data_IF_969091086071
#
_entry.id   IF_969091086071
#
_cell.length_a   1.000
_cell.length_b   1.000
_cell.length_c   1.000
_cell.angle_alpha   90.00
_cell.angle_beta   90.00
_cell.angle_gamma   90.00
#
_symmetry.space_group_name_H-M   'P 1'
#
loop_
_entity.id
_entity.type
_entity.pdbx_description
1 polymer ?
#
# COMPACT_ATOMS: atom_id res chain seq x y z
N UNK A 1 -36.52 -62.47 2.44
CA UNK A 1 -36.66 -61.29 1.91
C UNK A 1 -35.25 -59.95 1.35
N UNK A 2 -34.85 -59.61 0.58
CA UNK A 2 -33.97 -59.24 0.11
C UNK A 2 -33.88 -57.87 0.06
N UNK A 3 -33.41 -57.28 0.96
CA UNK A 3 -33.33 -55.60 0.62
C UNK A 3 -32.95 -55.08 -1.23
N UNK A 4 -33.20 -54.14 -1.49
CA UNK A 4 -32.83 -53.96 -2.45
C UNK A 4 -32.21 -52.46 -1.96
N UNK A 5 -30.95 -51.74 -2.43
CA UNK A 5 -30.38 -50.65 -2.04
C UNK A 5 -30.03 -50.03 -3.61
N UNK A 6 -31.08 -48.95 -3.50
CA UNK A 6 -31.09 -47.77 -4.52
C UNK A 6 -29.58 -46.98 -3.99
N UNK A 7 -28.57 -46.91 -4.70
CA UNK A 7 -27.60 -46.31 -4.58
C UNK A 7 -27.96 -44.87 -5.57
N UNK A 8 -28.25 -43.89 -4.89
CA UNK A 8 -28.51 -42.68 -5.54
C UNK A 8 -26.81 -41.79 -6.22
N UNK A 9 -26.53 -41.90 -7.15
CA UNK A 9 -25.69 -40.97 -7.52
C UNK A 9 -25.97 -39.72 -7.66
N UNK A 10 -25.22 -38.52 -6.72
CA UNK A 10 -25.66 -37.23 -6.34
C UNK A 10 -24.69 -37.10 -7.94
N UNK A 11 -25.13 -36.67 -8.93
CA UNK A 11 -24.00 -35.95 -9.72
C UNK A 11 -23.86 -34.55 -9.56
N UNK A 12 -22.56 -34.59 -8.89
CA UNK A 12 -21.58 -33.52 -8.13
C UNK A 12 -21.50 -32.47 -9.77
N UNK A 13 -22.11 -31.42 -10.41
CA UNK A 13 -21.73 -30.91 -11.27
C UNK A 13 -20.64 -30.24 -11.29
N UNK A 14 -19.58 -30.52 -11.93
CA UNK A 14 -18.41 -29.70 -12.00
C UNK A 14 -18.48 -28.02 -11.72
N UNK A 15 -18.59 -27.23 -11.02
CA UNK A 15 -19.10 -25.81 -11.37
C UNK A 15 -17.32 -25.84 -11.35
N UNK A 16 -16.85 -25.44 -13.03
CA UNK A 16 -15.92 -24.36 -13.22
C UNK A 16 -15.78 -23.41 -12.30
N UNK A 17 -14.66 -23.62 -11.40
CA UNK A 17 -13.83 -22.37 -10.19
C UNK A 17 -13.94 -21.35 -11.49
N UNK A 18 -14.22 -20.00 -10.55
CA UNK A 18 -14.22 -19.03 -11.14
C UNK A 18 -13.13 -18.77 -11.37
N UNK A 19 -12.58 -17.69 -12.91
CA UNK A 19 -11.60 -17.58 -13.33
C UNK A 19 -10.87 -16.73 -11.83
N UNK A 20 -9.82 -16.84 -11.96
CA UNK A 20 -8.73 -17.10 -10.63
C UNK A 20 -9.10 -15.70 -10.54
N UNK A 21 -8.78 -14.76 -10.93
CA UNK A 21 -8.63 -13.05 -11.11
C UNK A 21 -9.74 -12.25 -11.05
N UNK A 22 -10.65 -12.94 -10.44
CA UNK A 22 -12.13 -11.63 -10.56
C UNK A 22 -11.59 -11.14 -9.21
N UNK A 23 -11.32 -9.80 -9.13
CA UNK A 23 -11.19 -8.71 -8.09
C UNK A 23 -12.55 -7.97 -7.55
N UNK A 24 -12.80 -8.08 -6.70
CA UNK A 24 -14.40 -7.39 -6.40
C UNK A 24 -13.83 -6.13 -6.48
N UNK A 25 -14.88 -5.06 -7.10
CA UNK A 25 -14.71 -3.58 -7.05
C UNK A 25 -14.26 -2.88 -5.95
N UNK A 26 -13.42 -2.13 -6.18
CA UNK A 26 -13.25 -1.23 -4.63
C UNK A 26 -14.04 -0.49 -4.13
N UNK A 27 -14.01 -0.46 -2.61
CA UNK A 27 -15.01 0.51 -2.21
C UNK A 27 -14.64 1.19 -1.67
N UNK A 28 -15.44 2.88 -1.34
CA UNK A 28 -14.34 3.82 -0.39
C UNK A 28 -14.10 3.27 0.69
N UNK A 29 -12.51 3.68 1.22
CA UNK A 29 -12.05 3.73 2.20
C UNK A 29 -11.60 5.11 3.03
N UNK A 30 -10.97 4.95 4.16
CA UNK A 30 -10.76 6.24 5.12
C UNK A 30 -9.43 5.86 5.69
N UNK A 31 -8.26 6.56 6.01
CA UNK A 31 -6.96 5.76 6.54
C UNK A 31 -7.00 7.22 7.04
N UNK A 32 -6.26 7.09 8.43
CA UNK A 32 -6.32 8.07 9.07
C UNK A 32 -4.57 8.34 9.95
N UNK A 33 -4.17 9.46 9.60
CA UNK A 33 -2.43 9.50 10.32
C UNK A 33 -2.91 8.81 12.32
N UNK A 34 -1.97 8.85 12.39
CA UNK A 34 -1.32 8.15 14.32
C UNK A 34 -2.19 8.90 14.91
N UNK A 35 -1.83 10.31 15.14
CA UNK A 35 -2.35 11.55 15.53
C UNK A 35 -3.55 11.80 15.43
N UNK A 36 -4.20 11.67 14.40
CA UNK A 36 -5.68 11.44 14.25
C UNK A 36 -5.88 12.45 13.94
N UNK A 37 -4.87 13.93 13.81
CA UNK A 37 -5.38 14.88 12.82
C UNK A 37 -5.34 14.89 11.51
N UNK A 38 -5.21 14.19 10.83
CA UNK A 38 -5.40 14.01 9.35
C UNK A 38 -5.82 12.72 8.93
N UNK A 39 -6.62 12.41 8.02
CA UNK A 39 -7.20 11.36 7.65
C UNK A 39 -7.37 11.20 5.85
N UNK A 40 -7.31 10.76 5.16
CA UNK A 40 -7.11 10.48 3.78
C UNK A 40 -8.30 9.58 3.18
N UNK A 41 -9.75 10.09 2.36
CA UNK A 41 -10.52 8.55 1.64
C UNK A 41 -9.93 8.45 0.81
N UNK A 42 -9.83 7.35 0.08
CA UNK A 42 -10.01 7.09 -1.59
C UNK A 42 -11.27 6.80 -1.58
N UNK A 43 -11.73 7.15 -2.85
CA UNK A 43 -13.10 7.39 -3.73
C UNK A 43 -12.98 6.60 -4.67
N UNK A 44 -13.32 5.17 -4.82
CA UNK A 44 -13.25 4.40 -6.59
C UNK A 44 -14.62 5.00 -7.00
N UNK A 45 -13.92 5.04 -8.60
CA UNK A 45 -15.00 5.79 -9.48
C UNK A 45 -15.51 4.40 -10.04
N UNK A 46 -16.50 4.56 -10.52
CA UNK A 46 -17.77 3.23 -10.92
C UNK A 46 -16.66 2.19 -11.75
N UNK A 47 -15.58 2.35 -12.54
CA UNK A 47 -14.71 1.61 -13.18
C UNK A 47 -14.07 0.96 -12.54
N UNK A 48 -13.26 1.20 -11.35
CA UNK A 48 -12.84 0.54 -10.17
C UNK A 48 -11.34 0.80 -10.60
N UNK A 49 -11.30 1.61 -11.64
CA UNK A 49 -9.19 1.60 -12.08
C UNK A 49 -8.66 3.07 -11.45
N UNK A 50 -9.62 3.82 -11.59
CA UNK A 50 -9.71 5.28 -10.96
C UNK A 50 -9.93 5.92 -9.48
N UNK A 51 -9.53 6.13 -8.79
CA UNK A 51 -10.14 7.10 -7.19
C UNK A 51 -9.69 8.52 -7.66
N UNK A 52 -10.68 9.08 -6.63
CA UNK A 52 -10.46 9.96 -6.04
C UNK A 52 -9.58 10.22 -4.94
N UNK A 53 -8.40 10.69 -4.45
CA UNK A 53 -7.90 10.96 -2.93
C UNK A 53 -8.47 12.79 -2.30
N UNK A 54 -8.78 12.17 -1.11
CA UNK A 54 -8.98 13.19 -0.50
C UNK A 54 -8.46 13.76 0.87
N UNK A 55 -7.63 14.43 1.14
CA UNK A 55 -6.64 14.79 2.01
C UNK A 55 -7.46 15.58 3.12
N UNK A 56 -7.65 15.45 4.17
CA UNK A 56 -8.78 16.68 5.45
C UNK A 56 -8.03 16.41 6.45
N UNK A 57 -7.74 17.17 7.57
CA UNK A 57 -7.79 17.61 8.77
C UNK A 57 -9.03 17.13 9.76
N UNK A 58 -9.10 16.87 10.75
CA UNK A 58 -10.28 16.11 11.86
C UNK A 58 -10.01 17.47 12.97
N UNK A 59 -10.68 18.71 13.24
CA UNK A 59 -11.00 18.79 14.72
C UNK A 59 -11.70 18.68 16.06
N UNK A 60 -10.74 19.12 17.31
CA UNK A 60 -11.56 17.75 17.77
C UNK A 60 -12.86 18.44 18.43
N UNK A 61 -13.68 18.29 17.35
CA UNK A 61 -15.17 18.33 17.30
C UNK A 61 -15.99 17.58 16.66
N UNK A 62 -14.59 16.89 15.84
CA UNK A 62 -14.91 15.65 14.33
C UNK A 62 -14.99 16.63 13.10
N UNK A 63 -15.51 17.72 13.11
CA UNK A 63 -15.02 18.51 11.55
C UNK A 63 -14.30 18.07 10.82
N UNK A 64 -14.71 18.20 9.63
CA UNK A 64 -13.74 17.27 8.69
C UNK A 64 -13.15 19.01 7.94
N UNK A 65 -11.95 19.07 7.85
CA UNK A 65 -11.64 20.55 7.08
C UNK A 65 -10.51 19.65 5.95
N UNK A 66 -11.09 19.87 4.23
CA UNK A 66 -10.66 20.22 3.29
C UNK A 66 -9.38 20.47 3.07
N UNK A 67 -7.98 19.81 3.11
CA UNK A 67 -6.81 19.92 2.98
C UNK A 67 -6.51 20.01 1.21
N UNK A 68 -6.68 19.07 0.49
CA UNK A 68 -6.90 18.67 -0.97
C UNK A 68 -7.18 17.43 -1.03
N UNK A 69 -7.99 17.83 -2.96
CA UNK A 69 -8.52 16.88 -3.24
C UNK A 69 -8.41 16.29 -4.82
N UNK A 70 -7.88 15.71 -5.12
CA UNK A 70 -7.49 15.52 -6.45
C UNK A 70 -8.01 13.87 -7.45
N UNK A 71 -7.49 13.74 -8.47
CA UNK A 71 -7.89 12.30 -8.88
C UNK A 71 -6.46 11.86 -8.82
N UNK A 72 -6.53 10.46 -8.50
CA UNK A 72 -5.22 9.62 -8.17
C UNK A 72 -4.75 8.59 -9.81
N UNK A 73 -3.51 8.71 -9.41
CA UNK A 73 -3.08 7.80 -10.70
C UNK A 73 -3.31 6.34 -10.75
N UNK A 74 -4.20 5.86 -9.31
CA UNK A 74 -4.47 4.56 -9.58
C UNK A 74 -6.10 4.62 -8.29
N UNK A 75 -5.98 3.36 -8.24
CA UNK A 75 -6.75 2.93 -6.86
C UNK A 75 -5.97 2.41 -5.74
N UNK A 76 -5.68 2.49 -4.83
CA UNK A 76 -4.32 2.13 -3.82
C UNK A 76 -4.94 1.15 -2.63
N UNK A 77 -4.04 0.17 -2.36
CA UNK A 77 -4.35 -1.53 -1.89
C UNK A 77 -4.08 -0.68 -0.96
N UNK A 78 -3.28 0.01 -0.17
CA UNK A 78 -2.85 0.55 1.26
C UNK A 78 -2.70 1.93 1.11
N UNK A 79 -2.71 2.78 2.24
CA UNK A 79 -2.57 4.12 2.15
C UNK A 79 -1.76 4.39 3.65
N UNK A 80 -0.99 5.36 3.74
CA UNK A 80 -0.03 5.76 5.00
C UNK A 80 -0.67 7.23 4.88
N UNK A 81 -0.75 7.82 5.86
CA UNK A 81 -0.96 8.72 6.27
C UNK A 81 0.48 9.80 7.29
N UNK A 82 1.08 10.46 7.05
CA UNK A 82 1.92 11.45 8.09
C UNK A 82 0.98 12.12 9.04
N UNK A 83 1.66 12.23 10.11
CA UNK A 83 1.38 13.06 11.27
C UNK A 83 1.27 14.93 10.88
N UNK A 84 2.08 15.20 9.65
CA UNK A 84 2.31 16.52 8.69
C UNK A 84 1.65 16.54 7.60
N UNK A 85 0.93 16.10 7.17
CA UNK A 85 -0.25 15.55 5.78
C UNK A 85 0.21 14.84 4.76
N UNK A 86 1.60 15.16 4.80
CA UNK A 86 1.80 14.00 3.42
C UNK A 86 1.00 12.67 3.22
N UNK A 87 1.27 12.24 2.44
CA UNK A 87 0.27 10.56 1.90
C UNK A 87 1.34 9.68 1.19
N UNK A 88 1.50 8.47 1.78
CA UNK A 88 1.78 7.19 0.57
C UNK A 88 0.63 6.46 0.38
N UNK A 89 0.80 5.58 -0.74
CA UNK A 89 -0.10 4.66 -1.37
C UNK A 89 1.01 3.57 -1.93
N UNK A 90 0.46 2.44 -1.01
CA UNK A 90 0.90 1.29 -2.15
C UNK A 90 0.14 0.33 -2.71
N UNK A 91 1.02 -0.05 -3.96
CA UNK A 91 0.05 -0.61 -4.66
C UNK A 91 -1.24 -0.19 -5.68
N UNK A 92 -1.29 -0.50 -7.07
CA UNK A 92 -2.88 -0.32 -7.44
C UNK A 92 -3.67 -1.80 -7.44
N UNK A 93 -4.91 -1.52 -7.27
CA UNK A 93 -6.27 -2.52 -7.11
C UNK A 93 -6.04 -3.09 -8.71
N UNK A 94 -5.95 -4.63 -8.67
CA UNK A 94 -5.78 -5.08 -10.01
C UNK A 94 -4.54 -4.66 -10.75
N UNK A 95 -3.79 -4.38 -10.28
CA UNK A 95 -2.27 -3.72 -11.11
C UNK A 95 -1.34 -3.66 -9.93
N UNK A 96 -1.45 -4.51 -8.61
CA UNK A 96 -0.30 -4.87 -7.60
C UNK A 96 1.18 -4.79 -8.51
N UNK A 97 2.32 -4.49 -7.81
CA UNK A 97 3.52 -4.42 -8.20
C UNK A 97 3.95 -4.07 -9.69
N UNK A 98 2.95 -3.22 -10.61
CA UNK A 98 2.96 -3.02 -11.81
C UNK A 98 3.88 -1.32 -11.56
N UNK A 99 2.87 -0.55 -12.22
CA UNK A 99 3.41 1.10 -12.55
C UNK A 99 3.45 1.62 -11.04
N UNK A 100 2.38 1.51 -10.15
CA UNK A 100 1.87 2.27 -9.01
C UNK A 100 2.54 1.49 -7.89
N UNK A 101 3.46 0.87 -7.88
CA UNK A 101 3.67 0.33 -6.39
C UNK A 101 3.94 1.31 -5.23
N UNK A 102 4.78 2.07 -5.20
CA UNK A 102 5.00 3.64 -4.31
C UNK A 102 4.56 4.89 -5.21
N UNK A 103 3.21 5.37 -4.62
CA UNK A 103 3.61 6.73 -5.02
C UNK A 103 3.41 7.99 -3.31
N UNK A 104 3.86 9.06 -3.84
CA UNK A 104 3.90 9.38 -2.42
C UNK A 104 3.78 11.39 -3.12
N UNK A 105 2.63 11.83 -2.12
CA UNK A 105 2.08 12.78 -2.58
C UNK A 105 2.35 13.89 -0.73
N UNK A 106 2.89 15.30 -1.38
CA UNK A 106 3.38 16.20 -0.59
C UNK A 106 1.81 16.73 0.52
N UNK A 107 1.96 17.68 1.27
CA UNK A 107 0.90 18.33 2.49
C UNK A 107 -0.22 19.00 1.57
N UNK A 108 0.28 19.17 -0.20
CA UNK A 108 -0.32 19.88 -0.92
C UNK A 108 -1.12 18.81 -1.67
N UNK A 109 -0.67 17.52 -1.95
CA UNK A 109 -1.68 16.47 -2.80
C UNK A 109 -0.82 16.83 -4.48
N UNK A 110 0.31 17.62 -4.25
CA UNK A 110 1.48 17.11 -5.39
C UNK A 110 2.49 16.06 -5.59
N UNK A 111 2.02 15.09 -6.35
CA UNK A 111 2.94 13.71 -6.78
C UNK A 111 4.37 14.17 -6.40
N UNK A 112 5.03 13.43 -5.66
CA UNK A 112 6.75 13.63 -5.36
C UNK A 112 7.38 12.25 -5.86
N UNK A 113 6.72 11.22 -5.67
CA UNK A 113 7.13 10.08 -6.66
C UNK A 113 5.85 9.28 -6.94
N UNK A 114 6.32 8.54 -7.97
CA UNK A 114 5.53 7.23 -8.10
C UNK A 114 6.50 6.20 -9.30
N UNK A 115 6.67 5.35 -8.02
CA UNK A 115 7.57 4.28 -8.59
C UNK A 115 6.58 2.95 -8.98
N UNK A 116 7.24 2.02 -9.74
CA UNK A 116 7.29 0.68 -10.31
C UNK A 116 7.87 0.19 -8.97
N UNK A 117 7.94 -1.32 -8.90
CA UNK A 117 8.53 -2.17 -8.19
C UNK A 117 9.90 -2.22 -8.87
N UNK A 118 10.25 -2.49 -10.23
CA UNK A 118 11.44 -2.70 -10.96
C UNK A 118 12.22 -1.18 -10.17
N UNK A 119 11.55 -0.06 -10.26
CA UNK A 119 12.13 1.26 -9.62
C UNK A 119 12.65 0.90 -8.05
N UNK A 120 12.00 0.51 -7.28
CA UNK A 120 12.07 -0.01 -6.00
C UNK A 120 13.27 -1.24 -5.97
N UNK A 121 12.91 -2.23 -6.43
CA UNK A 121 14.33 -2.71 -6.60
C UNK A 121 14.77 -3.40 -7.93
N UNK A 122 15.60 -2.55 -8.62
CA UNK A 122 16.22 -2.41 -9.74
C UNK A 122 17.78 -3.64 -9.97
N UNK A 123 18.14 -4.30 -8.87
CA UNK A 123 18.91 -5.09 -8.76
C UNK A 123 17.90 -6.45 -8.57
N UNK A 124 16.61 -7.08 -8.39
CA UNK A 124 16.20 -7.86 -7.95
C UNK A 124 16.73 -9.35 -8.67
N UNK A 125 16.83 -9.95 -8.31
CA UNK A 125 17.33 -11.34 -8.62
C UNK A 125 16.16 -11.78 -9.57
N UNK A 126 16.50 -12.81 -10.83
CA UNK A 126 15.53 -13.42 -11.76
C UNK A 126 14.64 -14.58 -10.92
N UNK A 127 14.72 -15.38 -9.85
CA UNK A 127 14.62 -15.61 -8.82
C UNK A 127 13.37 -15.31 -8.00
N UNK A 128 13.97 -13.77 -7.81
CA UNK A 128 13.14 -12.94 -6.74
C UNK A 128 11.96 -12.22 -7.69
N UNK A 129 11.73 -11.86 -8.67
CA UNK A 129 11.55 -11.53 -9.78
C UNK A 129 10.73 -12.31 -10.38
N UNK A 130 10.86 -13.77 -10.37
CA UNK A 130 9.87 -14.70 -11.33
C UNK A 130 8.31 -14.68 -10.28
N UNK A 131 9.23 -15.19 -8.99
CA UNK A 131 8.19 -15.50 -7.34
C UNK A 131 7.66 -14.14 -7.14
N UNK A 132 7.68 -12.93 -7.65
CA UNK A 132 6.89 -11.79 -7.44
C UNK A 132 5.98 -11.74 -8.88
N UNK A 133 6.37 -12.14 -9.84
CA UNK A 133 5.57 -11.75 -11.26
C UNK A 133 5.06 -13.33 -11.68
N UNK A 134 4.61 -14.34 -10.56
CA UNK A 134 4.54 -15.73 -10.91
C UNK A 134 2.73 -15.68 -11.48
N UNK A 135 2.09 -14.93 -10.84
CA UNK A 135 0.83 -14.76 -10.64
C UNK A 135 0.43 -13.81 -10.56
N UNK A 136 -0.93 -13.19 -11.67
CA UNK A 136 -1.67 -12.29 -11.70
C UNK A 136 -2.29 -11.63 -10.20
N UNK A 137 -2.53 -12.70 -9.35
CA UNK A 137 -3.46 -12.77 -8.19
C UNK A 137 -2.74 -12.91 -6.76
N UNK A 138 -0.96 -13.02 -7.29
CA UNK A 138 -0.41 -12.90 -5.55
C UNK A 138 1.38 -12.02 -6.08
N UNK A 139 0.82 -11.00 -6.01
CA UNK A 139 2.08 -10.34 -6.10
C UNK A 139 2.60 -9.85 -4.88
N UNK A 140 3.28 -11.28 -4.19
CA UNK A 140 3.52 -10.77 -2.36
C UNK A 140 4.44 -10.15 -1.67
N UNK A 141 4.86 -9.08 -2.72
CA UNK A 141 5.78 -8.48 -2.50
C UNK A 141 5.71 -7.57 -1.45
N UNK A 142 4.75 -7.56 -1.07
CA UNK A 142 3.88 -6.66 0.27
C UNK A 142 3.56 -7.71 1.71
N UNK A 143 3.50 -9.40 1.20
CA UNK A 143 2.98 -10.37 2.37
C UNK A 143 4.28 -10.03 3.65
N UNK A 144 3.90 -9.67 4.26
CA UNK A 144 4.62 -9.55 5.44
C UNK A 144 5.64 -8.01 5.42
N UNK A 145 5.39 -7.79 4.32
CA UNK A 145 6.26 -5.80 3.87
C UNK A 145 5.38 -5.28 5.61
N UNK A 146 6.15 -4.25 5.97
CA UNK A 146 5.54 -3.39 6.90
C UNK A 146 6.09 -1.83 6.34
N UNK A 147 4.96 -1.16 6.33
CA UNK A 147 5.37 0.21 5.49
C UNK A 147 5.15 1.36 6.64
N UNK A 148 5.28 2.57 6.71
CA UNK A 148 4.76 3.93 7.68
C UNK A 148 5.66 5.17 8.04
N UNK A 149 4.98 6.04 8.37
CA UNK A 149 5.67 7.47 8.54
C UNK A 149 6.61 6.94 10.00
N UNK A 150 7.67 7.39 9.88
CA UNK A 150 8.22 7.52 11.39
C UNK A 150 9.39 8.96 11.31
N UNK A 151 9.47 9.64 12.81
CA UNK A 151 10.27 10.61 12.70
C UNK A 151 12.14 10.15 13.41
N UNK A 152 12.53 10.32 12.06
CA UNK A 152 14.10 9.95 13.01
C UNK A 152 14.67 10.72 14.56
N UNK A 153 15.07 9.66 15.03
CA UNK A 153 15.57 9.57 16.49
C UNK A 153 14.56 10.20 17.77
N UNK A 154 13.43 9.49 17.17
CA UNK A 154 12.09 9.11 18.46
C UNK A 154 11.72 7.77 18.26
N UNK A 155 12.57 7.83 19.36
CA UNK A 155 12.53 6.33 19.84
C UNK A 155 11.10 5.17 20.14
N UNK A 156 10.30 5.91 20.70
CA UNK A 156 9.01 5.52 20.77
C UNK A 156 8.50 5.01 19.85
N UNK A 157 8.83 5.19 18.25
CA UNK A 157 7.76 4.52 17.30
C UNK A 157 9.11 4.09 16.15
N UNK A 158 10.00 3.30 16.36
CA UNK A 158 11.12 2.62 15.51
C UNK A 158 10.26 1.45 15.08
N UNK A 159 9.31 1.31 14.38
CA UNK A 159 8.92 0.01 13.90
C UNK A 159 10.23 -0.60 13.33
N UNK A 160 10.10 -1.86 14.30
CA UNK A 160 11.79 -2.71 13.75
C UNK A 160 13.07 -2.67 14.28
N UNK A 161 13.21 -1.83 15.22
CA UNK A 161 14.76 -1.45 15.91
C UNK A 161 15.38 -0.88 15.07
N UNK A 162 14.58 0.04 14.31
CA UNK A 162 15.65 1.15 13.22
C UNK A 162 15.96 2.45 14.46
N UNK A 163 16.77 1.87 14.82
CA UNK A 163 17.55 2.86 15.95
C UNK A 163 19.08 3.47 14.84
N UNK A 164 18.39 4.06 13.95
CA UNK A 164 19.33 5.48 12.93
C UNK A 164 19.24 6.74 13.92
N UNK A 165 20.23 6.97 14.51
CA UNK A 165 20.88 8.23 15.05
C UNK A 165 21.70 9.23 14.38
N UNK A 166 21.32 8.46 12.66
CA UNK A 166 22.77 9.10 11.57
C UNK A 166 21.89 9.48 10.67
N UNK A 167 20.24 9.34 10.77
CA UNK A 167 19.35 9.94 9.59
C UNK A 167 19.34 11.57 10.30
N UNK A 168 19.95 12.58 9.49
CA UNK A 168 20.24 14.07 9.76
C UNK A 168 18.59 14.60 9.34
N UNK A 169 17.74 14.17 9.61
CA UNK A 169 16.52 14.28 9.18
C UNK A 169 15.89 16.18 9.37
N UNK A 170 16.55 16.51 10.67
CA UNK A 170 16.04 17.71 11.05
C UNK A 170 14.73 17.46 12.05
N UNK A 171 14.26 16.60 12.02
CA UNK A 171 12.46 16.18 12.49
C UNK A 171 11.92 15.85 11.80
N UNK A 172 12.37 15.80 10.43
CA UNK A 172 11.54 15.84 9.58
C UNK A 172 10.80 13.70 8.98
N UNK A 173 9.76 13.79 8.55
CA UNK A 173 9.06 12.62 8.93
C UNK A 173 10.15 11.89 7.56
N UNK A 174 10.25 10.75 7.63
CA UNK A 174 10.60 9.49 6.86
C UNK A 174 9.41 8.31 6.17
N UNK A 175 9.12 8.67 4.95
CA UNK A 175 8.71 7.47 4.64
C UNK A 175 9.49 5.81 4.48
N UNK A 176 9.02 4.53 5.33
CA UNK A 176 9.88 3.70 5.07
C UNK A 176 9.38 2.54 4.62
N UNK A 177 9.38 1.45 4.25
CA UNK A 177 9.31 0.22 4.10
C UNK A 177 10.20 -1.20 4.11
N UNK A 178 9.51 -1.70 4.95
CA UNK A 178 10.35 -3.23 4.82
C UNK A 178 10.11 -4.51 4.30
N UNK A 179 10.96 -4.38 3.31
CA UNK A 179 9.64 -5.76 2.62
C UNK A 179 10.53 -7.83 3.43
N UNK A 180 9.55 -8.31 3.42
CA UNK A 180 9.49 -9.52 3.36
C UNK A 180 10.89 -10.52 3.11
N UNK A 181 11.69 -10.02 2.66
CA UNK A 181 13.51 -10.30 2.19
C UNK A 181 14.32 -9.30 2.51
N UNK A 182 14.22 -8.38 3.75
CA UNK A 182 14.60 -7.89 4.60
C UNK A 182 15.40 -6.58 3.82
N UNK A 183 14.56 -6.06 2.89
CA UNK A 183 14.98 -4.70 2.51
C UNK A 183 14.47 -3.62 3.37
N UNK A 184 15.35 -2.86 3.61
CA UNK A 184 14.75 -1.37 3.85
C UNK A 184 15.07 -0.06 3.80
N UNK A 185 13.83 0.28 2.81
CA UNK A 185 13.81 1.66 1.70
C UNK A 185 13.10 2.46 2.59
N UNK A 186 13.60 3.77 2.20
CA UNK A 186 13.57 5.14 3.08
C UNK A 186 13.32 5.91 2.28
N UNK A 187 12.26 7.16 2.04
CA UNK A 187 12.29 8.33 1.29
C UNK A 187 11.52 9.08 2.31
N UNK A 188 12.27 10.51 1.74
CA UNK A 188 12.22 11.70 1.88
C UNK A 188 10.50 11.97 1.20
N UNK A 189 9.24 12.22 2.53
CA UNK A 189 7.91 12.20 1.63
C UNK A 189 8.20 13.70 1.04
N UNK A 190 8.44 14.52 1.14
CA UNK A 190 8.48 16.33 0.67
C UNK A 190 8.90 16.35 -0.92
N UNK A 191 10.46 15.35 -1.14
CA UNK A 191 10.80 14.92 -2.34
C UNK A 191 10.83 13.88 -3.18
N UNK A 192 10.12 12.69 -3.21
CA UNK A 192 9.98 11.88 -3.08
C UNK A 192 11.49 10.91 -3.38
N UNK A 193 12.51 11.59 -2.89
CA UNK A 193 13.62 10.94 -2.90
C UNK A 193 14.52 9.41 -1.88
N UNK A 194 14.86 8.67 -2.74
CA UNK A 194 15.30 7.79 -1.82
C UNK A 194 16.54 7.95 -0.63
N UNK A 195 16.36 8.10 0.41
CA UNK A 195 17.60 8.75 0.75
C UNK A 195 18.20 7.55 1.63
N UNK A 196 18.47 6.44 1.53
CA UNK A 196 19.03 5.40 1.27
C UNK A 196 18.11 3.65 1.27
N UNK A 197 18.43 2.87 1.40
CA UNK A 197 18.68 1.16 1.11
C UNK A 197 19.58 0.72 1.97
N UNK A 198 18.92 -0.32 2.86
CA UNK A 198 20.06 -1.22 3.68
C UNK A 198 19.27 -2.52 3.33
N UNK A 199 19.97 -3.25 3.56
CA UNK A 199 19.73 -5.06 3.77
C UNK A 199 19.45 -5.55 5.31
N UNK A 200 18.63 -5.80 6.15
CA UNK A 200 18.01 -6.14 7.31
C UNK A 200 17.95 -7.41 7.45
#
# INVERSE_FOLDING_TARGET
MTPVFVALLLAQGTKKPPPVDVWSPPTPRVFAAWNGQFAFKVLPTEQGTKAIGYLFSVDGDGSEHEIWKRALECVPVEVYVSDAGQVATIDEWGGRGKKHSLVTYDAKGKTTSDRSLRDLFPRMDPKREAFILQTPSSFQWMIQAQAGFYIPGNTRFSPVGLFDQDLKTGGRQVFWIKTFWGDLLRFDPDTGKELDRKQV
#
